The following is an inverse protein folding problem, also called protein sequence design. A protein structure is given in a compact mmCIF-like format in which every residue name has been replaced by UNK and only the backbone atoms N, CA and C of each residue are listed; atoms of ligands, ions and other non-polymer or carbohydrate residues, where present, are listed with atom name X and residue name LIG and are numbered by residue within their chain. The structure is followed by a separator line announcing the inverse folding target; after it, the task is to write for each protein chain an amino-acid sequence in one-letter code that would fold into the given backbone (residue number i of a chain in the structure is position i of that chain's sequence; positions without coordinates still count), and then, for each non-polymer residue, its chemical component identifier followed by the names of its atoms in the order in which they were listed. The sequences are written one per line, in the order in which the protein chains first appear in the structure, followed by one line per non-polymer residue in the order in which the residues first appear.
data_IF_406848526116
#
_entry.id   IF_406848526116
#
_cell.length_a   1.000
_cell.length_b   1.000
_cell.length_c   1.000
_cell.angle_alpha   90.00
_cell.angle_beta   90.00
_cell.angle_gamma   90.00
#
_symmetry.space_group_name_H-M   'P 1'
#
loop_
_entity.id
_entity.type
_entity.pdbx_description
1 polymer ?
#
# COMPACT_ATOMS: atom_id res chain seq x y z
N UNK A 1 5.54 -11.64 -7.48
CA UNK A 1 4.09 -11.07 -7.64
C UNK A 1 3.55 -11.03 -6.04
N UNK A 2 3.30 -12.24 -5.92
CA UNK A 2 2.34 -12.33 -4.93
C UNK A 2 2.94 -11.24 -3.16
N UNK A 3 4.16 -11.76 -3.21
CA UNK A 3 4.89 -11.02 -1.77
C UNK A 3 5.00 -9.27 -2.32
N UNK A 4 5.19 -8.68 -3.81
CA UNK A 4 4.83 -7.35 -3.92
C UNK A 4 3.44 -7.44 -4.30
N UNK A 5 2.67 -7.32 -4.11
CA UNK A 5 1.48 -7.04 -3.76
C UNK A 5 1.16 -7.17 -2.41
N UNK A 6 1.51 -7.76 -1.62
CA UNK A 6 1.35 -8.48 0.03
C UNK A 6 2.20 -7.03 0.47
N UNK A 7 3.12 -6.62 -0.12
CA UNK A 7 3.99 -5.38 0.99
C UNK A 7 2.93 -4.19 0.43
N UNK A 8 2.71 -4.41 -0.70
CA UNK A 8 1.84 -3.26 -1.51
C UNK A 8 0.58 -2.72 -0.02
N UNK A 9 -0.38 -3.83 0.15
CA UNK A 9 -1.39 -3.87 0.78
C UNK A 9 -0.75 -3.60 2.40
N UNK A 10 -0.02 -4.23 2.88
CA UNK A 10 0.67 -3.81 4.13
C UNK A 10 1.17 -2.55 4.12
N UNK A 11 1.52 -1.99 3.61
CA UNK A 11 1.87 -0.67 3.62
C UNK A 11 0.64 0.19 3.56
N UNK A 12 -0.46 -0.10 2.12
CA UNK A 12 -1.48 0.54 2.04
C UNK A 12 -1.67 0.98 3.64
N UNK A 13 -2.20 2.35 3.56
CA UNK A 13 -2.57 3.14 4.60
C UNK A 13 -4.09 2.99 4.73
N UNK A 14 -5.11 2.59 4.08
CA UNK A 14 -6.39 2.66 3.45
C UNK A 14 -6.89 1.37 4.11
N UNK A 15 -5.91 -0.02 3.62
CA UNK A 15 -6.39 -0.95 3.84
C UNK A 15 -6.08 -1.83 5.45
N UNK A 16 -7.19 -2.06 5.99
CA UNK A 16 -7.17 -2.60 6.98
C UNK A 16 -7.30 -4.14 7.23
N UNK A 17 -6.95 -4.69 6.15
CA UNK A 17 -6.36 -5.98 6.03
C UNK A 17 -6.72 -6.78 5.01
N UNK A 18 -6.21 -8.24 4.86
CA UNK A 18 -6.67 -8.86 3.66
C UNK A 18 -6.56 -10.56 3.65
N UNK A 19 -7.19 -11.05 2.76
CA UNK A 19 -6.90 -12.79 2.75
C UNK A 19 -6.86 -12.97 1.30
N UNK A 20 -6.75 -14.19 0.91
CA UNK A 20 -7.28 -14.85 0.10
C UNK A 20 -8.69 -14.84 -0.61
N UNK A 21 -9.14 -15.12 -1.92
CA UNK A 21 -10.75 -14.62 -2.07
C UNK A 21 -11.27 -16.15 -2.41
N UNK A 22 -11.48 -17.21 -1.80
CA UNK A 22 -11.89 -18.30 -2.53
C UNK A 22 -12.64 -18.32 -3.49
N UNK A 23 -13.99 -17.34 -3.36
CA UNK A 23 -14.79 -17.19 -4.59
C UNK A 23 -14.29 -16.70 -5.73
N UNK A 24 -13.45 -15.78 -5.73
CA UNK A 24 -13.26 -15.51 -7.17
C UNK A 24 -11.64 -16.52 -7.12
N UNK A 25 -10.77 -17.13 -6.40
CA UNK A 25 -9.96 -17.96 -6.87
C UNK A 25 -10.81 -19.09 -7.55
N UNK A 26 -12.17 -19.49 -7.17
CA UNK A 26 -13.04 -20.74 -7.74
C UNK A 26 -13.48 -20.08 -9.15
N UNK A 27 -13.16 -19.07 -9.40
CA UNK A 27 -14.18 -18.90 -11.05
C UNK A 27 -12.86 -18.48 -12.35
N UNK A 28 -11.39 -18.95 -11.65
CA UNK A 28 -10.09 -18.93 -12.24
C UNK A 28 -10.57 -20.16 -12.99
N UNK A 29 -10.76 -21.23 -12.50
CA UNK A 29 -10.82 -22.80 -13.27
C UNK A 29 -11.69 -22.94 -14.61
N UNK A 30 -13.14 -22.43 -14.21
CA UNK A 30 -14.36 -22.24 -15.60
C UNK A 30 -13.40 -21.17 -16.47
N UNK A 31 -12.70 -20.38 -16.25
CA UNK A 31 -12.36 -19.73 -17.31
C UNK A 31 -10.85 -19.76 -18.04
N UNK A 32 -10.67 -20.92 -17.31
CA UNK A 32 -8.70 -21.40 -17.88
C UNK A 32 -8.19 -20.38 -17.37
N UNK A 33 -8.32 -19.85 -16.53
CA UNK A 33 -7.29 -19.13 -16.07
C UNK A 33 -6.28 -19.39 -14.52
N UNK A 34 -6.71 -20.78 -14.35
CA UNK A 34 -6.05 -21.67 -13.27
C UNK A 34 -4.44 -21.93 -13.69
N UNK A 35 -2.91 -21.36 -12.76
CA UNK A 35 -2.00 -21.75 -13.38
C UNK A 35 -1.27 -20.48 -14.11
N UNK A 36 -2.27 -19.44 -14.22
CA UNK A 36 -1.85 -18.06 -15.03
C UNK A 36 -1.11 -17.27 -14.42
N UNK A 37 -1.03 -17.08 -12.79
CA UNK A 37 -0.09 -16.98 -12.17
C UNK A 37 -0.70 -15.55 -11.50
N UNK A 38 -2.02 -15.67 -11.59
CA UNK A 38 -3.00 -14.25 -11.08
C UNK A 38 -2.64 -14.63 -9.72
N UNK A 39 -2.90 -13.09 -8.67
CA UNK A 39 -2.69 -13.14 -7.28
C UNK A 39 -3.84 -12.31 -6.49
N UNK A 40 -4.77 -13.16 -5.55
CA UNK A 40 -5.93 -12.48 -5.68
C UNK A 40 -6.06 -12.26 -4.06
N UNK A 41 -6.61 -11.52 -3.97
CA UNK A 41 -6.46 -10.62 -2.24
C UNK A 41 -7.30 -10.11 -2.15
N UNK A 42 -8.69 -10.54 -1.32
CA UNK A 42 -9.37 -9.78 -0.54
C UNK A 42 -9.45 -8.55 0.54
N UNK A 43 -9.40 -7.39 0.20
CA UNK A 43 -9.28 -6.33 1.12
C UNK A 43 -10.12 -5.77 1.68
N UNK A 44 -9.89 -5.03 2.90
CA UNK A 44 -10.78 -4.47 3.63
C UNK A 44 -10.58 -2.94 3.93
N UNK A 45 -10.95 -1.98 3.36
CA UNK A 45 -11.27 -0.78 3.15
C UNK A 45 -12.01 0.18 3.87
N UNK A 46 -12.14 1.10 4.36
CA UNK A 46 -13.02 1.97 4.91
C UNK A 46 -14.94 1.62 4.14
N UNK A 47 -14.41 1.79 3.21
CA UNK A 47 -15.53 2.02 2.35
C UNK A 47 -16.10 0.62 2.16
N UNK A 48 -15.48 -0.53 2.51
CA UNK A 48 -16.05 -1.88 2.71
C UNK A 48 -14.68 -2.85 1.96
N UNK A 49 -15.70 -4.07 1.56
CA UNK A 49 -14.18 -5.13 0.53
C UNK A 49 -14.33 -4.86 -0.26
N UNK A 50 -12.92 -5.04 -1.04
CA UNK A 50 -13.04 -5.11 -2.46
C UNK A 50 -11.93 -5.80 -3.01
N UNK A 51 -12.13 -7.17 -3.51
CA UNK A 51 -10.63 -7.69 -4.16
C UNK A 51 -10.08 -7.25 -5.33
N UNK A 52 -8.82 -7.28 -5.04
CA UNK A 52 -7.62 -7.24 -5.96
C UNK A 52 -7.01 -8.31 -6.50
N UNK A 53 -6.78 -8.23 -8.00
CA UNK A 53 -6.43 -9.61 -8.63
C UNK A 53 -4.95 -8.72 -9.72
N UNK A 54 -4.01 -9.35 -9.02
CA UNK A 54 -2.73 -8.82 -9.86
C UNK A 54 -2.41 -9.98 -10.94
N UNK A 55 -1.98 -9.36 -11.80
CA UNK A 55 -2.25 -10.14 -13.39
C UNK A 55 -0.65 -10.07 -13.80
N UNK A 56 0.11 -10.75 -14.55
CA UNK A 56 1.08 -10.96 -14.77
C UNK A 56 0.81 -10.13 -16.22
N UNK A 57 2.39 -9.11 -16.87
CA UNK A 57 1.78 -8.26 -17.84
C UNK A 57 1.59 -9.18 -19.10
N UNK A 58 1.88 -10.31 -18.99
CA UNK A 58 1.57 -11.00 -20.38
C UNK A 58 -0.16 -11.43 -20.67
N UNK A 59 -0.43 -11.43 -19.73
CA UNK A 59 -2.74 -11.74 -19.67
C UNK A 59 -2.87 -10.34 -20.77
N UNK A 60 -1.73 -9.21 -20.32
CA UNK A 60 -2.77 -7.86 -20.78
C UNK A 60 -2.15 -7.90 -22.29
N UNK A 61 -0.81 -8.28 -22.84
CA UNK A 61 -0.80 -8.39 -24.13
C UNK A 61 -1.87 -9.41 -24.78
N UNK A 62 -1.92 -10.50 -24.48
CA UNK A 62 -2.42 -11.63 -25.04
C UNK A 62 -4.19 -11.23 -25.17
N UNK A 63 -4.95 -10.75 -26.55
CA UNK A 63 -6.06 -10.33 -26.85
C UNK A 63 -7.22 -11.53 -26.13
N UNK A 64 -6.85 -13.18 -26.21
CA UNK A 64 -7.43 -13.99 -25.66
C UNK A 64 -7.86 -14.08 -24.03
N UNK A 65 -6.87 -14.01 -23.19
CA UNK A 65 -6.18 -14.12 -22.03
C UNK A 65 -7.05 -12.68 -21.22
N UNK A 66 -6.37 -11.59 -22.02
CA UNK A 66 -7.21 -10.70 -21.53
C UNK A 66 -8.58 -10.34 -21.30
N UNK A 67 -9.26 -11.41 -22.39
CA UNK A 67 -10.80 -11.48 -22.32
C UNK A 67 -11.18 -12.08 -21.27
N UNK A 68 -10.44 -13.23 -20.86
CA UNK A 68 -11.12 -14.06 -19.80
C UNK A 68 -10.85 -13.38 -18.57
N UNK A 69 -9.83 -12.81 -18.82
CA UNK A 69 -9.93 -11.56 -16.86
C UNK A 69 -10.72 -10.61 -17.09
N UNK A 70 -11.13 -10.04 -17.96
CA UNK A 70 -12.56 -9.40 -17.97
C UNK A 70 -13.35 -10.21 -17.52
N UNK A 71 -13.70 -11.63 -18.16
CA UNK A 71 -14.79 -12.10 -17.89
C UNK A 71 -15.06 -12.69 -16.24
N UNK A 72 -13.63 -12.73 -16.06
CA UNK A 72 -13.32 -13.12 -14.55
C UNK A 72 -14.48 -11.95 -13.70
N UNK A 73 -13.67 -10.80 -14.31
CA UNK A 73 -14.34 -9.50 -12.97
C UNK A 73 -15.78 -9.73 -13.68
N UNK A 74 -16.43 -9.68 -14.54
CA UNK A 74 -17.97 -9.73 -15.25
C UNK A 74 -18.51 -10.38 -14.12
N UNK A 75 -18.01 -11.72 -13.92
CA UNK A 75 -18.60 -13.03 -13.39
C UNK A 75 -18.67 -13.05 -11.71
N UNK A 76 -17.74 -12.28 -11.11
CA UNK A 76 -17.24 -11.62 -9.78
C UNK A 76 -18.57 -10.87 -9.54
N UNK A 77 -18.66 -9.79 -10.00
CA UNK A 77 -19.67 -8.86 -10.03
C UNK A 77 -20.82 -9.46 -9.85
N UNK A 78 -21.09 -10.37 -11.08
CA UNK A 78 -22.51 -10.91 -11.02
C UNK A 78 -22.86 -11.73 -10.16
N UNK A 79 -22.09 -12.37 -9.12
CA UNK A 79 -21.54 -12.76 -7.71
C UNK A 79 -22.03 -12.09 -6.74
N UNK A 80 -21.95 -10.19 -6.55
CA UNK A 80 -22.33 -9.34 -5.55
C UNK A 80 -20.72 -8.88 -5.10
N UNK A 81 -19.45 -8.96 -5.90
CA UNK A 81 -18.20 -8.91 -5.64
C UNK A 81 -17.50 -7.55 -6.44
N UNK A 82 -16.92 -7.18 -5.62
CA UNK A 82 -16.52 -5.63 -6.33
C UNK A 82 -14.93 -6.43 -6.65
N UNK A 83 -14.25 -6.18 -7.79
CA UNK A 83 -12.71 -6.78 -8.31
C UNK A 83 -12.58 -5.41 -8.93
N UNK A 84 -11.30 -5.31 -8.63
CA UNK A 84 -9.99 -4.39 -9.22
C UNK A 84 -9.16 -5.28 -9.63
N UNK A 85 -8.84 -4.74 -11.10
CA UNK A 85 -7.75 -5.66 -11.69
C UNK A 85 -6.34 -4.77 -11.53
N UNK A 86 -5.34 -5.01 -11.23
CA UNK A 86 -4.11 -4.63 -11.74
C UNK A 86 -3.14 -5.27 -12.21
N UNK A 87 -2.28 -4.60 -13.20
CA UNK A 87 -0.87 -5.34 -13.58
C UNK A 87 0.02 -4.78 -13.10
N UNK A 88 0.79 -6.43 -13.17
CA UNK A 88 2.20 -6.96 -12.29
C UNK A 88 3.06 -5.34 -12.20
N UNK A 89 2.54 -4.50 -13.46
CA UNK A 89 3.85 -3.47 -13.44
C UNK A 89 3.35 -2.65 -12.82
N UNK A 90 2.15 -2.47 -12.46
CA UNK A 90 1.66 -1.33 -11.26
C UNK A 90 1.80 -1.93 -10.01
N UNK A 91 2.09 -3.52 -9.50
CA UNK A 91 2.15 -3.75 -8.74
C UNK A 91 4.04 -3.64 -7.90
N UNK A 92 3.87 -3.71 -8.93
CA UNK A 92 5.96 -3.89 -9.29
C UNK A 92 6.45 -2.19 -9.31
N UNK A 93 5.62 -1.33 -9.63
CA UNK A 93 6.15 0.05 -9.67
C UNK A 93 7.40 0.56 -8.60
N UNK A 94 8.58 1.01 -9.23
CA UNK A 94 9.55 1.64 -8.13
C UNK A 94 8.90 3.19 -8.40
N UNK A 95 9.38 4.31 -7.11
CA UNK A 95 10.01 3.56 -6.18
C UNK A 95 8.60 2.85 -5.06
N UNK A 96 7.57 2.81 -4.86
CA UNK A 96 6.30 2.48 -4.60
C UNK A 96 6.52 1.08 -3.98
N UNK A 97 7.17 0.30 -4.78
CA UNK A 97 7.31 -1.98 -3.89
C UNK A 97 9.00 -1.11 -3.15
N UNK A 98 9.68 -0.44 -3.44
CA UNK A 98 10.64 -0.39 -2.51
C UNK A 98 10.10 0.40 -0.74
N UNK A 99 9.64 1.40 -1.18
CA UNK A 99 8.89 1.92 0.13
C UNK A 99 8.03 1.11 0.48
N UNK A 100 7.02 0.45 0.31
CA UNK A 100 6.01 -0.49 0.51
C UNK A 100 6.98 -1.72 1.42
N UNK A 101 7.94 -1.63 0.83
CA UNK A 101 8.96 -3.11 1.74
C UNK A 101 9.58 -2.52 3.01
N UNK A 102 10.15 -1.45 2.74
CA UNK A 102 10.56 -0.35 3.92
C UNK A 102 9.71 -0.32 5.01
N UNK A 103 8.45 0.10 5.03
CA UNK A 103 7.54 0.19 5.66
C UNK A 103 6.89 -1.14 6.43
N UNK A 104 6.98 -1.87 5.63
CA UNK A 104 6.54 -3.39 6.14
C UNK A 104 7.44 -3.51 7.30
N UNK A 105 8.69 -3.68 6.88
CA UNK A 105 10.22 -4.44 7.29
C UNK A 105 10.36 -3.55 8.94
N UNK A 106 9.80 -2.10 9.31
CA UNK A 106 10.19 -1.49 10.59
C UNK A 106 9.08 -1.33 11.46
N UNK A 107 7.37 -2.04 10.86
CA UNK A 107 6.69 -2.25 11.61
C UNK A 107 6.81 -2.76 13.07
N UNK A 108 6.15 -1.90 13.91
CA UNK A 108 6.68 -2.04 15.76
C UNK A 108 7.65 -1.49 16.02
N UNK A 109 8.39 -0.73 15.27
CA UNK A 109 9.44 -0.09 15.86
C UNK A 109 9.19 1.27 16.11
N UNK A 110 7.89 1.74 16.62
CA UNK A 110 7.24 3.32 16.17
C UNK A 110 7.50 3.90 17.72
N UNK A 111 8.22 5.43 17.86
CA UNK A 111 9.08 6.32 18.91
C UNK A 111 8.09 5.78 19.75
N UNK A 112 8.78 6.37 20.93
CA UNK A 112 7.76 6.66 22.21
C UNK A 112 6.37 7.92 22.06
N UNK A 113 5.41 7.89 23.24
CA UNK A 113 4.39 8.81 22.61
C UNK A 113 4.84 9.85 22.83
N UNK A 114 5.92 10.18 23.65
CA UNK A 114 6.77 11.96 23.68
C UNK A 114 7.27 11.68 22.42
N UNK A 115 8.01 10.46 22.21
CA UNK A 115 8.58 11.44 20.75
C UNK A 115 7.49 11.40 19.56
N UNK A 116 6.41 10.91 19.55
CA UNK A 116 5.41 11.58 18.47
C UNK A 116 4.59 12.26 18.72
N UNK A 117 4.58 13.27 19.97
CA UNK A 117 4.21 14.67 20.50
C UNK A 117 5.42 15.68 20.03
N UNK A 118 6.82 15.19 19.79
CA UNK A 118 7.62 16.11 19.73
C UNK A 118 7.48 15.96 17.98
N UNK A 119 7.48 15.55 17.01
CA UNK A 119 7.20 14.73 15.63
C UNK A 119 5.61 15.82 15.36
N UNK A 120 4.59 15.54 16.19
CA UNK A 120 3.47 16.35 15.82
C UNK A 120 3.58 17.91 15.63
N UNK A 121 4.05 18.33 17.11
CA UNK A 121 4.72 19.38 17.20
C UNK A 121 5.21 20.46 16.08
N UNK A 122 6.52 19.73 15.97
CA UNK A 122 7.14 20.50 15.23
C UNK A 122 6.63 20.49 13.33
N UNK A 123 5.77 19.02 12.88
CA UNK A 123 4.70 19.18 11.82
C UNK A 123 3.80 20.63 12.04
N UNK A 124 3.25 20.89 13.04
CA UNK A 124 2.40 22.10 12.92
C UNK A 124 3.12 23.13 13.12
N UNK A 125 4.03 23.50 13.80
CA UNK A 125 4.96 24.38 13.86
C UNK A 125 4.86 25.06 12.32
N UNK A 126 5.87 23.94 11.75
CA UNK A 126 6.14 24.21 10.04
C UNK A 126 4.77 24.57 9.10
N UNK A 127 3.72 24.46 9.99
CA UNK A 127 2.24 24.67 8.81
C UNK A 127 1.75 23.44 8.14
N UNK A 128 1.51 22.45 8.79
CA UNK A 128 1.44 21.10 8.57
C UNK A 128 2.29 20.00 8.08
N UNK A 129 3.59 20.77 7.73
CA UNK A 129 4.22 19.77 6.50
C UNK A 129 5.92 19.66 6.96
N UNK A 130 6.80 19.15 7.17
CA UNK A 130 7.71 18.83 7.70
C UNK A 130 9.08 18.02 7.07
N UNK A 131 10.24 18.60 6.43
CA UNK A 131 11.20 17.34 5.96
C UNK A 131 11.53 16.14 6.86
N UNK A 132 11.52 14.85 6.11
CA UNK A 132 11.71 13.76 6.76
C UNK A 132 12.59 13.84 7.67
N UNK A 133 14.05 14.64 7.42
CA UNK A 133 15.34 14.00 8.31
C UNK A 133 15.18 15.13 9.82
N UNK A 134 14.46 16.77 9.16
CA UNK A 134 14.22 16.99 10.47
C UNK A 134 13.44 16.45 11.95
N UNK A 135 12.61 15.84 10.82
CA UNK A 135 11.45 14.93 12.10
C UNK A 135 12.32 13.38 12.69
N UNK A 136 14.02 13.27 12.17
CA UNK A 136 14.67 12.12 12.68
C UNK A 136 14.97 12.79 13.49
N UNK A 137 15.72 14.07 13.85
CA UNK A 137 16.41 14.52 14.45
C UNK A 137 15.40 14.53 16.04
N UNK A 138 14.33 14.49 16.05
CA UNK A 138 13.53 14.61 17.66
C UNK A 138 13.41 13.24 17.67
N UNK A 139 13.25 12.03 16.92
CA UNK A 139 12.96 11.18 17.42
C UNK A 139 14.30 10.00 18.32
N UNK A 140 15.00 10.84 18.22
CA UNK A 140 16.37 11.25 19.98
C UNK A 140 16.84 10.13 20.96
N UNK A 141 15.46 9.21 21.14
CA UNK A 141 15.48 7.80 21.69
C UNK A 141 15.89 7.11 21.27
N UNK A 142 15.68 6.42 20.06
CA UNK A 142 15.79 5.40 19.12
C UNK A 142 17.36 5.05 18.40
N UNK A 143 17.66 4.22 18.26
CA UNK A 143 18.85 3.77 17.66
C UNK A 143 18.98 4.00 15.71
N UNK A 144 17.64 3.74 15.47
CA UNK A 144 17.00 4.17 14.15
C UNK A 144 16.43 4.95 13.76
N UNK A 145 16.53 6.28 13.54
CA UNK A 145 15.17 7.69 13.77
C UNK A 145 14.59 7.31 12.04
N UNK A 146 14.99 6.63 11.38
CA UNK A 146 14.56 7.09 10.41
C UNK A 146 13.58 4.93 10.16
N UNK A 147 14.03 4.28 10.75
CA UNK A 147 13.29 3.19 11.09
C UNK A 147 12.15 3.79 11.62
N UNK A 148 11.75 4.47 12.79
CA UNK A 148 10.84 4.52 13.86
C UNK A 148 9.90 5.70 12.72
N UNK A 149 10.65 6.45 11.99
CA UNK A 149 9.50 7.52 11.18
C UNK A 149 8.65 6.26 9.57
N UNK A 150 9.15 5.35 9.46
CA UNK A 150 9.11 4.43 9.00
C UNK A 150 7.54 3.84 9.54
N UNK A 151 8.14 3.47 10.67
CA UNK A 151 7.05 2.55 11.72
C UNK A 151 5.44 3.57 11.92
N UNK A 152 5.70 4.57 12.15
CA UNK A 152 5.00 6.04 11.83
C UNK A 152 3.95 6.05 10.71
N UNK A 153 4.50 5.82 9.75
CA UNK A 153 3.72 5.74 8.51
C UNK A 153 3.08 4.40 8.44
N UNK A 154 3.71 3.02 9.04
CA UNK A 154 2.69 1.96 8.89
C UNK A 154 1.67 2.11 9.94
N UNK A 155 1.98 2.84 10.66
CA UNK A 155 0.75 3.17 11.59
C UNK A 155 -0.55 4.06 11.56
N UNK A 156 0.13 5.24 10.61
CA UNK A 156 -0.79 6.14 9.82
C UNK A 156 -0.69 7.54 10.99
N UNK A 157 0.28 7.02 11.36
CA UNK A 157 0.51 8.66 12.42
C UNK A 157 0.87 10.08 11.65
N UNK A 158 1.52 9.41 10.39
CA UNK A 158 2.34 10.62 9.23
C UNK A 158 2.07 9.75 8.23
N UNK A 159 2.05 11.11 6.65
CA UNK A 159 2.15 10.34 5.76
C UNK A 159 3.06 11.00 4.73
N UNK A 160 3.18 10.44 3.99
CA UNK A 160 4.14 10.80 2.92
C UNK A 160 3.59 10.39 1.21
N UNK A 161 3.93 11.18 0.67
CA UNK A 161 4.09 10.76 -1.02
C UNK A 161 4.64 9.55 -1.31
N UNK A 162 4.17 8.08 -1.27
CA UNK A 162 4.85 7.08 -1.88
C UNK A 162 4.76 7.05 -3.18
N UNK A 163 4.51 7.79 -4.10
CA UNK A 163 4.98 8.13 -5.11
C UNK A 163 6.45 8.47 -5.64
N UNK A 164 6.95 9.31 -4.65
CA UNK A 164 8.54 9.52 -4.60
C UNK A 164 9.49 8.72 -4.08
N UNK A 165 10.36 9.01 -4.16
CA UNK A 165 11.80 7.90 -3.44
C UNK A 165 11.72 8.74 -2.08
N UNK A 166 11.74 7.71 -1.26
CA UNK A 166 11.88 8.25 0.21
C UNK A 166 13.98 9.14 0.33
N UNK A 167 14.24 10.38 0.99
CA UNK A 167 14.91 10.88 1.18
C UNK A 167 14.47 11.68 2.31
N UNK A 168 15.73 12.61 2.87
CA UNK A 168 15.51 13.49 4.11
C UNK A 168 14.84 14.21 3.95
N UNK A 169 14.66 15.03 2.38
CA UNK A 169 13.67 15.98 1.77
C UNK A 169 12.13 16.20 1.51
N UNK A 170 11.86 14.53 1.72
CA UNK A 170 10.54 13.78 1.66
C UNK A 170 9.53 14.79 2.67
N UNK A 171 8.75 15.32 2.21
CA UNK A 171 7.31 15.85 3.07
C UNK A 171 7.08 15.27 3.67
N UNK A 172 6.66 15.27 5.09
CA UNK A 172 5.88 14.52 5.69
C UNK A 172 4.61 15.45 6.51
N UNK A 173 3.42 15.04 6.88
CA UNK A 173 2.25 15.33 7.38
C UNK A 173 1.61 14.72 8.22
N UNK A 174 1.05 15.17 9.33
CA UNK A 174 -0.01 14.67 9.97
C UNK A 174 -1.00 13.28 9.09
N UNK A 175 -1.03 11.85 9.18
CA UNK A 175 -2.04 11.81 8.93
C UNK A 175 -3.56 12.01 8.24
N UNK A 176 -3.97 12.88 9.39
CA UNK A 176 -4.95 13.30 9.46
C UNK A 176 -5.36 14.34 8.68
N UNK A 177 -4.15 15.05 8.19
CA UNK A 177 -3.61 16.23 7.14
C UNK A 177 -3.21 16.02 5.82
N UNK A 178 -2.67 14.56 5.41
CA UNK A 178 -2.35 14.11 4.44
C UNK A 178 -2.98 14.72 3.04
N UNK A 179 -3.88 15.23 2.92
CA UNK A 179 -4.37 16.32 1.77
C UNK A 179 -3.60 17.37 1.64
N UNK A 180 -2.22 17.80 2.43
CA UNK A 180 -1.45 18.59 2.23
C UNK A 180 -0.31 18.44 1.36
N UNK A 181 -0.04 17.10 1.00
CA UNK A 181 1.19 16.74 0.15
C UNK A 181 0.65 16.61 -1.35
N UNK A 182 -0.88 16.63 -1.92
CA UNK A 182 -0.95 16.28 -2.76
C UNK A 182 -1.44 17.40 -4.13
N UNK A 183 -1.18 19.10 -3.40
CA UNK A 183 -1.02 19.94 -3.97
C UNK A 183 0.51 20.16 -5.20
#
# INVERSE_FOLDING_TARGET
MAEALDLRLEAAPEVRGWRPSPMVEGLERPLGLSGAGLVVRRIRLQAGAVTVVAAPAAIWRCDPTRHKLLSLKKAAAAAGERVILVPDTAVRRQPQLATAAMVAANRGEAPSIEGRRRIAAEIEARGGVAPMGDLADLVGETFHPVRALLALLGERFIAVDLGQPISSDTPVALWARRHLLES
#
